data_IF_427637027261
#
_entry.id   IF_427637027261
#
_cell.length_a   1.000
_cell.length_b   1.000
_cell.length_c   1.000
_cell.angle_alpha   90.00
_cell.angle_beta   90.00
_cell.angle_gamma   90.00
#
_symmetry.space_group_name_H-M   'P 1'
#
loop_
_entity.id
_entity.type
_entity.pdbx_description
1 polymer ?
#
# COMPACT_ATOMS: atom_id res chain seq x y z
N UNK A 1 26.39 21.78 -18.69
CA UNK A 1 25.61 21.77 -17.66
C UNK A 1 24.34 21.73 -17.24
N UNK A 2 23.95 20.69 -16.24
CA UNK A 2 22.84 20.29 -16.53
C UNK A 2 22.13 21.58 -15.72
N UNK A 3 20.57 21.43 -16.44
CA UNK A 3 19.73 22.38 -16.26
C UNK A 3 19.48 22.45 -14.62
N UNK A 4 19.46 21.22 -14.09
CA UNK A 4 19.11 21.16 -12.75
C UNK A 4 20.49 20.46 -11.91
N UNK A 5 20.55 21.41 -11.22
CA UNK A 5 22.10 21.01 -10.36
C UNK A 5 21.67 20.20 -8.87
N UNK A 6 20.87 19.30 -9.24
CA UNK A 6 20.22 18.50 -8.03
C UNK A 6 21.21 17.60 -7.86
N UNK A 7 21.10 17.50 -6.21
CA UNK A 7 22.07 16.28 -5.62
C UNK A 7 21.02 15.55 -4.63
N UNK A 8 21.12 14.49 -4.29
CA UNK A 8 20.14 13.45 -3.72
C UNK A 8 18.80 13.49 -4.06
N UNK A 9 18.35 13.68 -4.57
CA UNK A 9 17.18 13.51 -5.36
C UNK A 9 16.43 12.21 -5.89
N UNK A 10 15.37 12.72 -6.38
CA UNK A 10 14.42 10.98 -6.77
C UNK A 10 14.37 11.77 -8.60
N UNK A 11 15.02 10.86 -9.41
CA UNK A 11 14.57 10.63 -10.94
C UNK A 11 13.47 9.86 -10.94
N UNK A 12 12.29 10.10 -11.53
CA UNK A 12 11.28 9.45 -12.41
C UNK A 12 11.59 9.76 -13.91
N UNK A 13 11.15 8.06 -14.24
CA UNK A 13 11.56 8.16 -15.62
C UNK A 13 9.99 6.75 -16.02
N UNK A 14 9.18 8.21 -16.50
CA UNK A 14 8.11 7.69 -17.46
C UNK A 14 7.33 8.97 -16.10
N UNK A 15 5.96 9.94 -17.19
CA UNK A 15 4.63 10.72 -16.51
C UNK A 15 3.29 9.89 -17.05
N UNK A 16 3.11 8.97 -16.98
CA UNK A 16 2.41 8.00 -17.17
C UNK A 16 1.51 8.49 -15.73
N UNK A 17 0.32 7.58 -15.44
CA UNK A 17 -0.43 7.70 -13.95
C UNK A 17 0.36 7.45 -12.49
N UNK A 18 1.29 6.37 -13.02
CA UNK A 18 2.14 6.01 -12.06
C UNK A 18 3.05 7.23 -11.50
N UNK A 19 3.33 7.92 -12.83
CA UNK A 19 4.35 8.66 -12.63
C UNK A 19 4.45 9.67 -12.02
N UNK A 20 2.94 10.69 -12.34
CA UNK A 20 2.31 11.71 -12.00
C UNK A 20 2.26 11.23 -10.33
N UNK A 21 1.58 10.62 -10.11
CA UNK A 21 1.65 10.05 -8.13
C UNK A 21 2.89 9.91 -7.87
N UNK A 22 3.99 9.13 -8.24
CA UNK A 22 4.79 9.22 -7.21
C UNK A 22 5.52 11.09 -7.50
N UNK A 23 5.48 12.08 -8.11
CA UNK A 23 5.71 13.01 -8.58
C UNK A 23 4.87 13.99 -7.41
N UNK A 24 3.48 13.79 -7.65
CA UNK A 24 2.61 14.27 -6.17
C UNK A 24 3.06 13.73 -5.09
N UNK A 25 3.50 12.79 -4.62
CA UNK A 25 4.14 12.41 -3.50
C UNK A 25 5.02 13.04 -3.02
N UNK A 26 6.23 12.77 -3.94
CA UNK A 26 7.37 13.37 -3.57
C UNK A 26 7.24 15.04 -3.63
N UNK A 27 6.29 15.85 -4.41
CA UNK A 27 6.42 17.25 -4.01
C UNK A 27 5.56 17.39 -2.52
N UNK A 28 4.23 16.85 -1.86
CA UNK A 28 3.73 16.60 -0.96
C UNK A 28 5.18 16.60 0.43
N UNK A 29 5.69 15.35 0.30
CA UNK A 29 7.22 15.15 0.98
C UNK A 29 8.45 16.13 1.05
N UNK A 30 8.42 16.74 -0.05
CA UNK A 30 9.24 17.96 -0.16
C UNK A 30 10.46 17.45 -0.75
N UNK A 31 10.72 15.84 -1.21
CA UNK A 31 11.63 15.44 -1.94
C UNK A 31 11.84 16.63 -3.20
N UNK A 32 13.35 16.63 -3.59
CA UNK A 32 13.88 17.01 -4.51
C UNK A 32 13.88 15.69 -5.32
N UNK A 33 12.91 16.23 -6.62
CA UNK A 33 12.88 15.14 -8.03
C UNK A 33 12.93 16.05 -9.11
N UNK A 34 13.27 15.20 -10.27
CA UNK A 34 12.78 15.58 -11.65
C UNK A 34 12.76 14.50 -12.32
N UNK A 35 11.69 14.98 -13.17
CA UNK A 35 11.21 13.45 -14.28
C UNK A 35 11.69 13.58 -15.97
N UNK A 36 11.68 12.46 -16.65
CA UNK A 36 12.02 12.37 -17.91
C UNK A 36 10.73 11.46 -18.49
N UNK A 37 10.54 12.47 -19.57
CA UNK A 37 8.98 11.84 -20.33
C UNK A 37 9.54 11.99 -21.88
N UNK A 38 9.04 11.20 -22.53
CA UNK A 38 9.55 10.94 -23.94
C UNK A 38 8.11 11.61 -24.76
N UNK A 39 7.03 12.47 -24.13
CA UNK A 39 6.00 13.00 -25.19
C UNK A 39 6.24 14.34 -24.81
N UNK A 40 6.89 15.13 -25.68
CA UNK A 40 6.86 16.05 -26.02
C UNK A 40 5.95 17.73 -25.54
N UNK A 41 4.81 16.98 -25.57
CA UNK A 41 3.16 17.98 -25.47
C UNK A 41 3.39 17.85 -23.91
N UNK A 42 3.16 16.73 -23.17
CA UNK A 42 3.14 16.47 -21.74
C UNK A 42 4.23 17.08 -21.08
N UNK A 43 5.42 17.49 -21.62
CA UNK A 43 6.91 18.41 -20.76
C UNK A 43 5.98 19.67 -21.01
N UNK A 44 5.87 20.11 -22.34
CA UNK A 44 5.46 21.39 -22.59
C UNK A 44 4.63 21.82 -21.62
N UNK A 45 3.19 21.19 -20.76
CA UNK A 45 2.54 21.38 -20.43
C UNK A 45 2.55 21.16 -19.01
N UNK A 46 3.12 20.67 -18.66
CA UNK A 46 3.74 20.11 -17.15
C UNK A 46 4.72 21.38 -16.46
N UNK A 47 5.54 21.75 -17.55
CA UNK A 47 6.67 22.98 -17.69
C UNK A 47 5.90 24.15 -17.27
N UNK A 48 4.70 24.18 -18.12
CA UNK A 48 4.30 25.54 -17.88
C UNK A 48 3.84 25.31 -16.40
N UNK A 49 2.66 24.80 -16.11
CA UNK A 49 2.51 24.36 -14.42
C UNK A 49 3.67 24.38 -13.17
N UNK A 50 5.03 24.22 -13.94
CA UNK A 50 6.14 24.39 -12.88
C UNK A 50 6.81 23.02 -12.41
N UNK A 51 6.40 21.90 -13.15
CA UNK A 51 7.14 20.71 -12.64
C UNK A 51 8.04 20.55 -13.42
N UNK A 52 9.27 19.50 -12.71
CA UNK A 52 10.57 19.64 -13.33
C UNK A 52 10.73 18.84 -14.86
N UNK A 53 9.92 18.61 -15.61
CA UNK A 53 9.91 17.64 -16.48
C UNK A 53 11.39 18.22 -17.31
N UNK A 54 11.77 16.76 -17.81
CA UNK A 54 12.96 17.13 -19.36
C UNK A 54 12.34 16.02 -20.43
N UNK A 55 12.32 16.61 -21.45
CA UNK A 55 12.13 15.75 -22.08
C UNK A 55 13.56 14.89 -22.95
N UNK A 56 13.20 14.04 -22.99
CA UNK A 56 14.13 12.84 -23.61
C UNK A 56 13.73 11.28 -23.06
N UNK A 57 14.82 10.64 -24.15
CA UNK A 57 14.64 8.77 -23.94
C UNK A 57 15.32 8.47 -23.42
N UNK A 58 15.11 7.96 -21.81
CA UNK A 58 15.88 7.39 -20.73
C UNK A 58 16.70 6.26 -21.43
N UNK A 59 16.13 5.97 -22.25
CA UNK A 59 17.30 4.21 -23.24
C UNK A 59 19.09 5.10 -23.43
N UNK A 60 18.99 6.66 -23.75
CA UNK A 60 20.00 6.94 -24.15
C UNK A 60 20.88 7.42 -22.69
N UNK A 61 21.78 7.48 -22.67
CA UNK A 61 23.08 7.46 -21.17
C UNK A 61 22.96 9.37 -21.24
N UNK A 62 23.24 9.83 -22.46
CA UNK A 62 23.74 11.25 -22.75
C UNK A 62 22.07 12.08 -22.13
N UNK A 63 20.83 11.58 -21.91
CA UNK A 63 20.01 12.35 -21.20
C UNK A 63 19.52 11.68 -20.05
N UNK A 64 20.14 10.46 -19.28
CA UNK A 64 20.09 10.53 -17.88
C UNK A 64 21.24 10.95 -17.31
N UNK A 65 22.48 11.41 -18.01
CA UNK A 65 22.99 11.90 -17.44
C UNK A 65 22.58 14.18 -17.16
N UNK A 66 21.82 14.50 -18.28
CA UNK A 66 20.86 15.86 -18.28
C UNK A 66 20.01 15.47 -16.68
N UNK A 67 20.01 14.91 -15.93
CA UNK A 67 19.08 14.85 -15.31
C UNK A 67 19.66 14.44 -13.74
N UNK A 68 21.11 14.30 -14.35
CA UNK A 68 21.84 14.15 -12.90
C UNK A 68 21.96 13.01 -12.46
N UNK A 69 21.98 11.62 -13.24
CA UNK A 69 21.47 10.31 -12.87
C UNK A 69 22.73 9.92 -11.61
N UNK A 70 24.30 10.36 -11.72
CA UNK A 70 25.04 10.14 -10.80
C UNK A 70 25.33 10.01 -9.51
N UNK A 71 24.14 11.72 -9.45
CA UNK A 71 23.97 12.45 -8.05
C UNK A 71 22.75 11.81 -7.53
N UNK A 72 21.68 11.23 -8.24
CA UNK A 72 20.56 10.84 -7.48
C UNK A 72 20.28 9.52 -6.65
N UNK A 73 19.69 9.95 -5.42
CA UNK A 73 19.79 8.71 -4.64
C UNK A 73 18.76 8.03 -4.83
N UNK A 74 17.52 7.98 -5.42
CA UNK A 74 16.87 6.92 -6.09
C UNK A 74 16.46 7.72 -7.14
N UNK A 75 15.83 6.24 -8.00
CA UNK A 75 15.06 6.19 -9.51
C UNK A 75 13.98 5.47 -9.56
N UNK A 76 13.23 5.81 -9.70
CA UNK A 76 11.78 5.26 -10.33
C UNK A 76 11.68 5.09 -11.75
N UNK A 77 11.30 3.88 -12.49
CA UNK A 77 11.25 3.58 -14.14
C UNK A 77 9.57 2.89 -13.52
N UNK A 78 9.07 3.73 -14.35
CA UNK A 78 7.46 3.11 -14.29
C UNK A 78 6.82 4.00 -15.50
N UNK A 79 7.75 3.41 -16.95
CA UNK A 79 6.95 3.29 -18.06
C UNK A 79 6.22 1.86 -18.37
N UNK A 80 5.47 1.73 -19.17
CA UNK A 80 4.60 1.07 -19.80
C UNK A 80 5.64 -0.72 -20.82
N UNK A 81 6.24 -0.13 -21.56
CA UNK A 81 7.35 -0.58 -22.63
C UNK A 81 8.13 -1.60 -21.75
N UNK A 82 8.42 -2.78 -21.71
CA UNK A 82 8.94 -3.66 -21.10
C UNK A 82 10.79 -3.95 -21.88
N UNK A 83 10.64 -3.41 -22.70
CA UNK A 83 12.21 -3.84 -23.88
C UNK A 83 12.61 -2.54 -23.42
N UNK A 84 12.21 -1.56 -23.41
CA UNK A 84 12.55 0.08 -22.75
C UNK A 84 13.05 -0.01 -21.41
N UNK A 85 12.49 -0.58 -20.58
CA UNK A 85 12.36 -1.07 -19.17
C UNK A 85 13.44 -1.51 -18.61
N UNK A 86 14.12 -2.53 -19.36
CA UNK A 86 15.04 -3.41 -19.47
C UNK A 86 16.29 -2.67 -19.69
N UNK A 87 16.41 -2.11 -20.57
CA UNK A 87 17.57 -1.04 -21.45
C UNK A 87 17.53 -0.12 -20.13
N UNK A 88 17.02 0.65 -19.92
CA UNK A 88 17.10 1.80 -18.32
C UNK A 88 17.83 1.89 -17.53
N UNK A 89 16.87 0.32 -16.93
CA UNK A 89 17.35 0.03 -15.91
C UNK A 89 19.14 -0.47 -15.92
N UNK A 90 19.35 -1.32 -16.99
CA UNK A 90 21.14 -1.09 -17.10
C UNK A 90 21.78 -0.24 -17.36
N UNK A 91 21.31 0.91 -17.99
CA UNK A 91 21.93 1.77 -18.61
C UNK A 91 21.80 2.77 -17.19
N UNK A 92 21.20 2.70 -16.23
CA UNK A 92 20.99 3.27 -15.12
C UNK A 92 22.16 3.22 -14.05
N UNK A 93 22.41 1.51 -13.83
CA UNK A 93 23.08 0.87 -13.09
C UNK A 93 24.53 0.96 -13.87
N UNK A 94 24.68 1.03 -14.92
CA UNK A 94 26.30 1.27 -15.20
C UNK A 94 26.68 2.50 -15.15
N UNK A 95 25.67 3.69 -14.80
CA UNK A 95 25.97 5.25 -14.77
C UNK A 95 26.11 5.47 -13.02
N UNK A 96 25.47 5.02 -12.79
CA UNK A 96 25.34 4.94 -11.05
C UNK A 96 25.21 3.75 -10.22
N UNK A 97 26.30 2.79 -10.45
CA UNK A 97 26.23 1.37 -9.31
C UNK A 97 25.39 1.58 -8.34
N UNK A 98 25.27 2.62 -7.49
CA UNK A 98 24.79 2.40 -5.97
C UNK A 98 23.52 2.73 -5.90
N UNK A 99 22.86 3.87 -7.18
CA UNK A 99 21.91 4.26 -6.75
C UNK A 99 20.51 3.20 -6.31
N UNK A 100 19.50 3.56 -5.56
CA UNK A 100 18.51 3.07 -5.47
C UNK A 100 17.54 2.97 -6.32
N UNK A 101 17.46 1.78 -7.09
CA UNK A 101 16.26 1.51 -8.66
C UNK A 101 15.23 0.85 -8.51
N UNK A 102 14.18 1.52 -8.21
CA UNK A 102 12.86 0.77 -8.52
C UNK A 102 12.11 0.72 -9.71
N UNK A 103 12.23 -0.43 -9.99
CA UNK A 103 10.95 -0.66 -11.66
C UNK A 103 9.64 -1.24 -11.42
N UNK A 104 8.62 -0.67 -12.38
CA UNK A 104 7.58 -1.39 -12.08
C UNK A 104 7.81 -1.94 -13.36
N UNK A 105 7.19 -3.46 -13.34
CA UNK A 105 6.60 -4.19 -14.57
C UNK A 105 4.77 -4.61 -14.75
N UNK A 106 4.61 -4.93 -15.72
CA UNK A 106 3.06 -5.55 -16.02
C UNK A 106 3.29 -6.84 -15.17
N UNK A 107 4.08 -8.08 -15.56
CA UNK A 107 3.99 -9.24 -15.42
C UNK A 107 5.20 -9.89 -14.50
N UNK A 108 4.37 -10.73 -13.82
CA UNK A 108 5.54 -11.45 -12.42
C UNK A 108 6.61 -12.12 -13.09
N UNK A 109 6.42 -12.32 -14.43
CA UNK A 109 7.94 -13.10 -15.14
C UNK A 109 9.29 -12.07 -15.40
N UNK A 110 8.68 -10.94 -15.52
CA UNK A 110 9.71 -10.17 -15.68
C UNK A 110 10.40 -9.95 -14.62
N UNK A 111 10.55 -9.97 -13.04
CA UNK A 111 11.18 -9.29 -11.71
C UNK A 111 12.14 -9.81 -12.10
N UNK A 112 12.53 -11.42 -12.45
CA UNK A 112 13.74 -11.57 -12.27
C UNK A 112 15.03 -11.43 -12.54
N UNK A 113 14.93 -10.90 -14.16
CA UNK A 113 15.43 -10.98 -15.16
C UNK A 113 16.03 -8.56 -15.10
N UNK A 114 14.64 -8.21 -14.46
CA UNK A 114 14.91 -7.01 -14.01
C UNK A 114 15.79 -6.70 -12.94
N UNK A 115 16.27 -7.67 -11.52
CA UNK A 115 16.49 -7.75 -10.81
C UNK A 115 18.35 -8.13 -10.91
N UNK A 116 18.19 -8.79 -12.14
CA UNK A 116 19.41 -9.12 -12.55
C UNK A 116 20.16 -8.49 -12.89
N UNK A 117 19.18 -7.31 -13.84
CA UNK A 117 19.99 -6.10 -14.70
C UNK A 117 20.22 -5.45 -13.69
N UNK A 118 19.75 -5.34 -12.19
CA UNK A 118 20.42 -4.17 -11.52
C UNK A 118 19.37 -3.59 -10.78
N UNK A 119 17.83 -3.42 -10.83
CA UNK A 119 17.17 -3.58 -10.27
C UNK A 119 17.22 -3.56 -8.66
N UNK A 120 16.73 -2.69 -7.49
CA UNK A 120 16.82 -3.26 -6.52
C UNK A 120 15.60 -4.12 -5.34
N UNK A 121 14.25 -3.27 -6.21
CA UNK A 121 12.94 -3.30 -5.99
C UNK A 121 12.09 -3.41 -7.22
N UNK A 122 11.31 -4.54 -7.77
CA UNK A 122 10.80 -4.75 -8.82
C UNK A 122 9.41 -4.76 -8.49
N UNK A 123 8.39 -3.93 -8.86
CA UNK A 123 6.79 -3.93 -8.55
C UNK A 123 5.78 -4.33 -9.75
N UNK A 124 5.69 -5.62 -9.69
CA UNK A 124 4.89 -5.75 -11.02
C UNK A 124 3.40 -5.85 -10.35
N UNK A 125 2.88 -5.12 -11.62
CA UNK A 125 1.51 -4.69 -11.04
C UNK A 125 0.45 -5.84 -11.16
N UNK A 126 0.47 -6.81 -11.76
CA UNK A 126 -0.46 -7.68 -11.82
C UNK A 126 -0.50 -8.28 -10.18
N UNK A 127 0.86 -8.44 -9.80
CA UNK A 127 0.43 -8.91 -8.51
C UNK A 127 -0.07 -8.30 -7.48
N UNK A 128 0.34 -7.03 -7.91
CA UNK A 128 0.21 -5.87 -6.81
C UNK A 128 -1.46 -5.59 -6.84
N UNK A 129 -2.09 -5.96 -7.89
CA UNK A 129 -3.24 -5.46 -8.03
C UNK A 129 -3.95 -6.69 -7.06
N UNK A 130 -3.23 -7.91 -7.67
CA UNK A 130 -3.90 -9.37 -6.96
C UNK A 130 -4.23 -9.33 -5.32
N UNK A 131 -2.78 -8.89 -5.13
CA UNK A 131 -2.60 -8.53 -2.94
C UNK A 131 -4.16 -7.58 -2.81
N UNK A 132 -4.41 -6.01 -3.36
CA UNK A 132 -5.21 -5.40 -3.35
C UNK A 132 -6.65 -5.89 -3.16
N UNK A 133 -7.12 -7.06 -4.42
CA UNK A 133 -7.89 -7.15 -4.18
C UNK A 133 -8.16 -8.47 -3.04
N UNK A 134 -7.10 -9.11 -2.87
CA UNK A 134 -7.06 -10.17 -1.76
C UNK A 134 -7.35 -9.70 -0.36
N UNK A 135 -7.14 -8.51 -0.32
CA UNK A 135 -7.21 -7.74 1.23
C UNK A 135 -8.19 -7.34 1.15
N UNK A 136 -9.07 -6.49 -0.04
CA UNK A 136 -10.47 -6.16 -0.07
C UNK A 136 -10.99 -7.40 0.45
N UNK A 137 -11.01 -8.43 0.01
CA UNK A 137 -11.97 -9.81 -0.49
C UNK A 137 -11.88 -10.26 1.65
N UNK A 138 -10.63 -10.46 1.74
CA UNK A 138 -10.47 -10.52 3.53
C UNK A 138 -11.16 -9.60 4.67
N UNK A 139 -11.01 -8.68 3.83
CA UNK A 139 -11.57 -7.77 4.72
C UNK A 139 -12.97 -7.54 4.88
N UNK A 140 -13.92 -8.14 3.94
CA UNK A 140 -15.59 -8.21 4.21
C UNK A 140 -15.68 -9.39 4.81
N UNK A 141 -14.69 -10.54 4.57
CA UNK A 141 -14.98 -11.71 5.13
C UNK A 141 -14.50 -11.40 6.78
N UNK A 142 -14.36 -9.98 7.45
CA UNK A 142 -14.09 -9.44 8.61
C UNK A 142 -13.21 -10.52 9.56
N UNK A 143 -11.51 -10.84 8.23
CA UNK A 143 -10.35 -11.21 8.65
C UNK A 143 -9.46 -10.28 9.07
N UNK A 144 -9.23 -10.29 10.69
CA UNK A 144 -8.43 -9.32 11.31
C UNK A 144 -7.16 -8.35 10.63
N UNK A 145 -6.86 -6.85 10.56
CA UNK A 145 -6.19 -6.56 10.12
C UNK A 145 -4.79 -7.17 9.85
N UNK A 146 -4.26 -7.48 11.26
CA UNK A 146 -2.99 -7.77 11.24
C UNK A 146 -2.63 -8.98 10.34
N UNK A 147 -3.71 -9.89 10.64
CA UNK A 147 -3.80 -11.71 9.65
C UNK A 147 -3.57 -11.14 8.35
N UNK A 148 -4.25 -9.77 8.01
CA UNK A 148 -4.38 -9.74 6.43
C UNK A 148 -3.00 -8.84 6.25
N UNK A 149 -2.33 -7.89 6.99
CA UNK A 149 -1.47 -6.86 6.38
C UNK A 149 0.06 -8.53 6.87
N UNK A 150 -0.01 -9.91 7.74
CA UNK A 150 0.96 -10.92 7.42
C UNK A 150 0.83 -11.98 6.53
N UNK A 151 -0.69 -11.92 5.48
CA UNK A 151 -1.00 -12.54 4.66
C UNK A 151 0.01 -11.71 3.39
N UNK A 152 -0.47 -10.62 3.77
CA UNK A 152 0.24 -9.93 2.25
C UNK A 152 1.53 -9.75 2.39
N UNK A 153 2.44 -10.04 3.51
CA UNK A 153 3.84 -9.60 3.41
C UNK A 153 4.14 -10.55 3.43
N UNK A 154 3.44 -11.92 3.73
CA UNK A 154 3.93 -13.33 3.10
C UNK A 154 4.25 -13.94 1.93
N UNK A 155 3.26 -13.10 1.29
CA UNK A 155 2.60 -13.44 -0.27
C UNK A 155 3.70 -12.32 -1.20
N UNK A 156 4.25 -11.07 -0.52
CA UNK A 156 5.10 -10.92 -1.05
C UNK A 156 6.83 -11.23 -1.10
N UNK A 157 7.29 -11.27 0.40
CA UNK A 157 8.32 -12.44 0.42
C UNK A 157 8.45 -13.95 0.06
N UNK A 158 7.71 -14.31 -0.07
CA UNK A 158 7.50 -15.52 -1.06
C UNK A 158 8.08 -15.98 -2.28
N UNK A 159 8.33 -13.85 -2.62
CA UNK A 159 9.03 -13.96 -3.79
C UNK A 159 8.28 -14.28 -5.40
N UNK A 160 7.28 -13.63 -5.04
CA UNK A 160 6.40 -14.01 -6.32
C UNK A 160 6.12 -15.82 -6.79
N UNK A 161 6.88 -16.54 -5.98
CA UNK A 161 7.01 -18.08 -6.41
C UNK A 161 5.50 -19.14 -6.48
N UNK A 162 4.45 -18.69 -5.71
CA UNK A 162 3.31 -19.28 -5.62
C UNK A 162 2.49 -18.82 -6.85
N UNK A 163 2.72 -17.92 -7.53
CA UNK A 163 2.02 -17.50 -8.82
C UNK A 163 2.43 -18.48 -9.87
N UNK A 164 3.81 -18.74 -9.92
CA UNK A 164 4.45 -19.59 -10.73
C UNK A 164 4.03 -21.14 -10.93
N UNK A 165 3.51 -21.50 -9.68
CA UNK A 165 2.32 -23.00 -9.37
C UNK A 165 1.40 -22.80 -10.19
N UNK A 166 1.25 -23.25 -11.32
CA UNK A 166 -0.50 -23.48 -11.36
C UNK A 166 -1.76 -24.27 -10.35
N UNK A 167 -0.52 -24.96 -9.48
CA UNK A 167 -1.23 -25.71 -8.34
C UNK A 167 -1.00 -25.35 -6.37
N UNK A 168 -1.51 -24.85 -6.24
CA UNK A 168 -1.92 -24.77 -4.61
C UNK A 168 -1.17 -26.26 -3.92
N UNK A 169 0.02 -26.58 -3.49
CA UNK A 169 0.23 -27.40 -2.58
C UNK A 169 -0.65 -27.44 -1.61
N UNK A 170 -1.29 -28.65 -1.33
CA UNK A 170 -2.41 -29.33 -0.42
C UNK A 170 -1.30 -29.32 0.54
N UNK A 171 -1.61 -28.65 1.92
CA UNK A 171 -0.86 -28.73 3.17
C UNK A 171 0.58 -28.63 3.09
N UNK A 172 1.28 -27.90 3.54
CA UNK A 172 2.26 -26.95 4.26
C UNK A 172 1.40 -27.27 5.87
N UNK A 173 1.90 -28.00 6.63
CA UNK A 173 1.69 -28.34 7.91
C UNK A 173 2.41 -26.82 8.34
N UNK A 174 1.21 -26.08 8.85
CA UNK A 174 2.24 -24.72 9.79
C UNK A 174 2.60 -24.98 10.91
N UNK A 175 3.96 -24.50 10.83
CA UNK A 175 4.95 -25.10 12.02
C UNK A 175 4.45 -24.24 12.91
N UNK A 176 3.42 -24.95 13.65
CA UNK A 176 2.91 -24.41 14.96
C UNK A 176 4.61 -23.18 15.90
N UNK A 177 4.86 -22.33 15.43
CA UNK A 177 5.09 -21.18 16.47
C UNK A 177 4.36 -21.40 17.87
N UNK A 178 4.89 -21.98 18.89
CA UNK A 178 3.93 -21.88 20.13
C UNK A 178 4.49 -20.39 20.88
N UNK A 179 3.71 -19.57 21.06
CA UNK A 179 3.21 -17.82 21.79
C UNK A 179 3.22 -16.96 20.78
N UNK A 180 1.67 -17.28 19.99
CA UNK A 180 0.97 -15.76 20.01
C UNK A 180 0.48 -15.39 20.81
N UNK A 181 0.68 -14.70 22.31
CA UNK A 181 -0.21 -14.15 22.56
C UNK A 181 -1.26 -13.37 21.60
N UNK A 182 -2.78 -13.90 21.96
CA UNK A 182 -3.53 -12.90 21.31
C UNK A 182 -3.50 -11.35 21.52
N UNK A 183 -3.58 -10.96 19.96
CA UNK A 183 -3.49 -9.81 19.41
C UNK A 183 -4.88 -9.21 19.47
N UNK A 184 -4.11 -8.01 20.87
CA UNK A 184 -5.45 -6.93 21.20
C UNK A 184 -5.80 -5.84 19.94
N UNK A 185 -6.87 -6.46 19.45
CA UNK A 185 -6.73 -5.19 17.94
C UNK A 185 -7.90 -4.45 18.61
N UNK A 186 -7.63 -3.06 17.81
CA UNK A 186 -8.85 -1.93 17.77
C UNK A 186 -9.68 -1.74 16.52
N UNK A 187 -11.27 -2.01 16.66
CA UNK A 187 -11.92 -2.12 15.24
C UNK A 187 -13.08 -1.23 15.24
N UNK A 188 -12.85 -0.76 13.98
CA UNK A 188 -14.46 0.11 14.23
C UNK A 188 -15.38 -0.26 13.52
N UNK A 189 -16.62 -0.17 14.47
CA UNK A 189 -17.80 -1.15 13.73
C UNK A 189 -18.81 -0.15 13.65
N UNK A 190 -19.63 0.52 12.65
CA UNK A 190 -20.73 1.72 12.55
C UNK A 190 -22.29 0.64 12.87
N UNK A 191 -22.50 1.18 13.79
CA UNK A 191 -24.06 1.16 14.42
C UNK A 191 -25.19 1.23 13.25
N UNK A 192 -25.93 0.39 12.76
CA UNK A 192 -26.87 0.19 11.49
C UNK A 192 -27.99 0.45 12.66
N UNK A 193 -29.58 1.03 12.23
CA UNK A 193 -30.82 1.19 12.83
C UNK A 193 -31.45 -0.12 13.37
N UNK A 194 -30.71 -1.09 12.22
CA UNK A 194 -31.27 -2.33 12.70
C UNK A 194 -30.72 -3.20 13.62
N UNK A 195 -29.51 -3.20 14.34
CA UNK A 195 -28.76 -3.85 15.01
C UNK A 195 -29.19 -3.81 16.46
N UNK A 196 -29.18 -5.06 17.18
CA UNK A 196 -29.94 -5.36 18.30
C UNK A 196 -29.24 -4.29 19.17
N UNK A 197 -27.57 -4.01 19.28
CA UNK A 197 -27.70 -2.83 20.67
C UNK A 197 -28.48 -1.45 20.14
N UNK A 198 -28.80 -1.57 19.36
CA UNK A 198 -29.03 -0.32 19.06
C UNK A 198 -30.29 0.21 19.88
N UNK A 199 -29.98 1.38 20.72
CA UNK A 199 -31.24 1.66 21.76
C UNK A 199 -31.07 1.16 23.10
N UNK A 200 -29.81 0.24 23.45
CA UNK A 200 -30.02 -0.53 24.38
C UNK A 200 -28.85 0.24 25.43
N UNK A 201 -27.95 0.50 26.67
CA UNK A 201 -27.11 0.55 26.84
C UNK A 201 -26.11 -0.30 27.38
N UNK A 202 -24.79 0.28 27.53
CA UNK A 202 -23.38 -0.42 27.46
C UNK A 202 -23.63 -1.64 28.34
N UNK A 203 -24.33 -1.19 29.91
CA UNK A 203 -24.71 -2.00 30.93
C UNK A 203 -25.89 -3.26 30.26
N UNK A 204 -26.62 -3.26 29.65
CA UNK A 204 -27.52 -4.35 28.99
C UNK A 204 -26.62 -5.15 28.01
N UNK A 205 -26.01 -4.91 27.13
CA UNK A 205 -25.26 -5.53 25.91
C UNK A 205 -24.29 -6.02 26.76
N UNK A 206 -23.53 -5.89 28.09
CA UNK A 206 -22.58 -6.75 28.49
C UNK A 206 -21.70 -7.18 27.99
N UNK A 207 -20.78 -6.24 26.96
CA UNK A 207 -19.91 -6.31 26.13
C UNK A 207 -18.34 -7.27 26.22
N UNK A 208 -18.37 -6.96 27.89
CA UNK A 208 -17.31 -7.56 27.89
C UNK A 208 -17.02 -9.07 28.94
N UNK A 209 -18.46 -9.05 29.09
CA UNK A 209 -18.95 -10.54 29.88
C UNK A 209 -19.44 -11.73 29.13
N UNK A 210 -20.00 -11.01 27.78
CA UNK A 210 -20.82 -12.03 27.22
C UNK A 210 -19.86 -11.73 25.63
N UNK A 211 -19.64 -10.82 25.00
CA UNK A 211 -18.76 -11.09 23.32
C UNK A 211 -17.49 -10.81 24.10
N UNK A 212 -16.40 -10.72 24.81
CA UNK A 212 -15.25 -10.51 25.24
C UNK A 212 -14.65 -9.73 24.82
N UNK A 213 -14.86 -8.06 24.12
CA UNK A 213 -14.58 -6.91 23.48
C UNK A 213 -14.75 -5.83 24.92
N UNK A 214 -14.17 -4.76 24.85
CA UNK A 214 -14.36 -3.53 25.35
C UNK A 214 -14.41 -2.21 24.41
N UNK A 215 -15.40 -1.36 25.34
CA UNK A 215 -15.77 -0.36 24.06
C UNK A 215 -14.82 0.33 24.10
N UNK A 216 -14.40 1.22 23.78
CA UNK A 216 -12.84 2.32 24.15
C UNK A 216 -13.30 4.29 23.91
N UNK A 217 -14.34 3.64 22.60
CA UNK A 217 -14.90 4.97 22.32
C UNK A 217 -15.53 4.79 21.41
N UNK A 218 -16.76 5.83 21.11
CA UNK A 218 -17.66 5.95 20.13
C UNK A 218 -17.39 7.84 19.50
N UNK A 219 -17.82 7.25 18.56
CA UNK A 219 -18.35 8.82 17.80
C UNK A 219 -19.24 8.66 17.10
N UNK A 220 -20.43 9.70 17.44
CA UNK A 220 -21.33 10.18 17.23
C UNK A 220 -21.24 11.38 16.69
N UNK A 221 -22.12 11.65 15.65
CA UNK A 221 -22.26 12.99 14.86
C UNK A 221 -20.79 13.94 14.55
N UNK A 222 -19.47 13.23 14.32
CA UNK A 222 -18.43 13.40 14.16
C UNK A 222 -17.89 13.60 15.46
N UNK A 223 -18.23 13.66 16.37
CA UNK A 223 -17.81 14.35 17.54
C UNK A 223 -17.32 12.66 18.59
N UNK A 224 -15.81 12.76 18.65
CA UNK A 224 -15.69 11.19 19.90
C UNK A 224 -16.29 11.35 20.97
N UNK A 225 -16.75 10.76 21.73
CA UNK A 225 -17.02 10.80 23.06
C UNK A 225 -16.08 9.40 24.06
N UNK A 226 -15.26 9.99 24.66
CA UNK A 226 -13.92 8.67 25.19
C UNK A 226 -14.45 8.32 27.05
N UNK A 227 -15.34 9.62 27.30
CA UNK A 227 -15.33 9.13 29.24
C UNK A 227 -17.24 8.70 28.96
N UNK A 228 -16.97 7.47 28.70
CA UNK A 228 -18.34 6.46 28.17
C UNK A 228 -18.78 5.93 30.14
N UNK A 229 -19.85 6.10 30.34
CA UNK A 229 -20.59 4.94 31.21
C UNK A 229 -21.39 4.17 30.71
N UNK A 230 -21.49 3.25 32.03
CA UNK A 230 -22.16 2.30 31.87
C UNK A 230 -23.76 2.50 31.13
N UNK A 231 -24.71 3.24 31.85
CA UNK A 231 -25.85 4.04 31.09
C UNK A 231 -25.68 4.46 29.71
N UNK A 232 -24.68 4.86 29.31
CA UNK A 232 -24.59 5.22 27.86
C UNK A 232 -25.15 4.57 26.67
N UNK A 233 -26.02 4.95 25.91
CA UNK A 233 -27.29 4.15 24.78
C UNK A 233 -26.12 4.66 24.06
N UNK A 234 -26.51 3.38 23.38
CA UNK A 234 -25.92 3.37 21.50
C UNK A 234 -27.05 3.54 20.69
N UNK A 235 -26.75 4.18 19.37
CA UNK A 235 -27.66 4.75 18.82
C UNK A 235 -27.39 4.60 17.27
N UNK A 236 -28.23 4.29 16.47
CA UNK A 236 -27.52 4.02 14.80
C UNK A 236 -26.80 5.02 14.47
N UNK A 237 -25.97 4.53 13.55
CA UNK A 237 -24.87 5.81 13.06
C UNK A 237 -23.88 6.09 14.15
N UNK A 238 -23.68 5.39 15.01
CA UNK A 238 -22.88 5.75 16.11
C UNK A 238 -21.35 4.27 15.46
N UNK A 239 -20.21 5.15 15.46
CA UNK A 239 -19.03 4.13 15.17
C UNK A 239 -18.49 3.84 16.33
N UNK A 240 -18.43 2.33 16.87
CA UNK A 240 -18.04 1.89 17.92
C UNK A 240 -16.45 1.28 17.95
N UNK A 241 -15.57 1.96 18.72
CA UNK A 241 -13.91 1.87 18.62
C UNK A 241 -14.27 0.73 20.19
N UNK A 242 -14.20 -0.71 19.20
CA UNK A 242 -13.88 -1.64 20.04
C UNK A 242 -12.33 -2.18 20.37
N UNK A 243 -12.07 -2.86 21.78
CA UNK A 243 -10.84 -4.02 21.89
C UNK A 243 -10.92 -4.85 22.20
N UNK A 244 -10.21 -6.01 21.65
CA UNK A 244 -10.60 -7.36 21.95
C UNK A 244 -9.86 -8.43 20.84
N UNK A 245 -9.62 -10.01 21.18
CA UNK A 245 -8.83 -10.42 20.25
C UNK A 245 -9.83 -10.43 18.94
N UNK A 246 -9.10 -10.72 17.75
CA UNK A 246 -9.44 -10.67 16.62
C UNK A 246 -10.69 -11.76 16.42
N UNK A 247 -11.00 -12.77 17.24
CA UNK A 247 -11.95 -13.84 17.21
C UNK A 247 -13.35 -13.41 17.80
N UNK A 248 -13.13 -12.77 18.60
CA UNK A 248 -14.37 -12.09 19.66
C UNK A 248 -14.73 -11.14 18.54
N UNK A 249 -14.00 -9.85 18.40
CA UNK A 249 -14.07 -8.95 16.96
C UNK A 249 -14.68 -9.50 15.62
N UNK A 250 -14.53 -10.82 15.25
CA UNK A 250 -15.74 -11.22 14.20
C UNK A 250 -16.59 -11.86 14.33
N UNK A 251 -17.28 -12.44 15.69
CA UNK A 251 -18.31 -12.84 16.33
C UNK A 251 -18.78 -11.47 16.69
N UNK A 252 -18.40 -10.48 17.28
CA UNK A 252 -19.56 -9.57 17.54
C UNK A 252 -19.78 -8.82 15.84
N UNK A 253 -19.23 -8.41 15.01
CA UNK A 253 -19.37 -8.26 14.03
C UNK A 253 -20.66 -9.08 13.03
N UNK A 254 -20.64 -10.67 12.90
CA UNK A 254 -21.55 -11.11 12.90
C UNK A 254 -22.62 -11.44 13.38
N UNK A 255 -23.05 -10.98 14.58
CA UNK A 255 -23.82 -11.08 15.19
C UNK A 255 -24.62 -9.65 15.09
N UNK A 256 -23.81 -8.73 15.41
CA UNK A 256 -24.52 -7.42 14.48
C UNK A 256 -25.08 -7.25 13.23
N UNK A 257 -24.65 -8.28 12.20
CA UNK A 257 -24.82 -7.78 10.77
C UNK A 257 -24.16 -6.89 10.18
N UNK A 258 -22.97 -6.34 10.82
CA UNK A 258 -22.63 -4.69 10.58
C UNK A 258 -21.24 -5.51 9.96
N UNK A 259 -21.37 -3.86 8.61
CA UNK A 259 -19.95 -3.91 7.75
C UNK A 259 -18.80 -3.51 8.53
N UNK A 260 -17.70 -3.87 8.47
CA UNK A 260 -16.33 -3.36 8.80
C UNK A 260 -15.71 -2.30 8.40
N UNK A 261 -15.76 -1.01 8.95
CA UNK A 261 -15.17 0.08 8.15
C UNK A 261 -13.88 0.25 8.45
#
# INVERSE_FOLDING_TARGET
SSRYDLQDHLVIVGYGINGRNVARAAKRAQVPYVVLETNPDTVRSEQALGEPLVYGDATQKAVLNRVGIRQARTVVVVIAEATATRRIVSAIRELNPSVYLIARTRYVREVEELRRLGANEVVPEEFETALEIFDRVLTQYLVPRPEIDHLVEEMRSGNYGLLRQEVLPETTEVAQEPNLHPEIQVTTLLLNAACSWNGHSLQDIHLRAEHGVSLVALRRQGKMLLDLSSETILQADDELFLIGPPEKMRQVAQLLRIEVI
#
